data_IF_471791450455
#
_entry.id   IF_471791450455
#
_cell.length_a   1.000
_cell.length_b   1.000
_cell.length_c   1.000
_cell.angle_alpha   90.00
_cell.angle_beta   90.00
_cell.angle_gamma   90.00
#
_symmetry.space_group_name_H-M   'P 1'
#
loop_
_entity.id
_entity.type
_entity.pdbx_description
1 polymer ?
#
# COMPACT_ATOMS: atom_id res chain seq x y z
N UNK A 1 15.30 15.20 31.43
CA UNK A 1 15.30 13.64 31.14
C UNK A 1 14.04 13.28 32.32
N UNK A 2 13.82 12.32 31.74
CA UNK A 2 12.50 11.89 33.03
C UNK A 2 11.20 12.11 33.17
N UNK A 3 10.49 11.17 32.48
CA UNK A 3 9.10 11.01 32.55
C UNK A 3 8.04 9.80 32.05
N UNK A 4 8.78 8.63 31.27
CA UNK A 4 7.93 7.51 30.97
C UNK A 4 8.20 6.12 32.18
N UNK A 5 8.55 6.61 33.40
CA UNK A 5 7.79 5.54 34.30
C UNK A 5 7.05 6.41 35.29
N UNK A 6 5.94 5.38 35.26
CA UNK A 6 4.76 6.08 36.54
C UNK A 6 5.51 6.06 37.75
N UNK A 7 5.52 7.40 38.58
CA UNK A 7 5.94 7.82 39.11
C UNK A 7 5.71 6.69 40.76
N UNK A 8 4.22 6.19 40.62
CA UNK A 8 3.43 4.83 41.23
C UNK A 8 3.73 3.32 41.56
N UNK A 9 4.12 3.21 40.29
CA UNK A 9 4.86 1.53 40.28
C UNK A 9 6.02 1.64 39.61
N UNK A 10 6.45 2.61 39.27
CA UNK A 10 8.18 2.74 38.61
C UNK A 10 8.11 1.88 37.13
N UNK A 11 6.93 1.38 36.92
CA UNK A 11 7.13 0.81 35.68
C UNK A 11 6.75 1.53 34.51
N UNK A 12 7.66 0.92 33.24
CA UNK A 12 8.21 1.82 32.19
C UNK A 12 6.71 2.09 31.50
N UNK A 13 5.93 3.36 31.02
CA UNK A 13 4.67 3.00 30.33
C UNK A 13 5.15 2.80 28.98
N UNK A 14 5.97 2.59 28.50
CA UNK A 14 6.56 2.28 27.23
C UNK A 14 7.35 0.98 27.42
N UNK A 15 6.97 0.09 26.79
CA UNK A 15 7.90 -1.05 26.84
C UNK A 15 9.33 -0.61 25.81
N UNK A 16 10.57 -0.64 26.76
CA UNK A 16 11.60 -0.37 26.13
C UNK A 16 11.77 -0.88 24.65
N UNK A 17 11.88 -0.16 23.84
CA UNK A 17 12.56 -0.31 22.19
C UNK A 17 13.73 -1.47 22.24
N UNK A 18 13.33 -2.52 22.63
CA UNK A 18 14.54 -3.64 22.83
C UNK A 18 14.66 -3.99 21.25
N UNK A 19 15.55 -3.34 21.03
CA UNK A 19 16.59 -4.12 19.97
C UNK A 19 15.78 -4.84 18.53
N UNK A 20 15.50 -4.18 17.96
CA UNK A 20 15.14 -4.57 16.73
C UNK A 20 16.09 -4.62 16.25
N UNK A 21 16.44 -5.97 15.63
CA UNK A 21 17.60 -5.72 14.92
C UNK A 21 18.45 -4.65 14.26
N UNK A 22 19.37 -3.90 14.28
CA UNK A 22 19.77 -3.19 13.64
C UNK A 22 19.28 -3.18 11.80
N UNK A 23 18.34 -2.42 11.50
CA UNK A 23 17.53 -2.63 10.21
C UNK A 23 18.70 -2.39 9.66
N UNK A 24 19.23 -3.22 8.93
CA UNK A 24 20.74 -2.96 8.09
C UNK A 24 19.98 -1.46 7.09
N UNK A 25 20.13 -0.33 7.71
CA UNK A 25 19.88 0.99 6.81
C UNK A 25 19.90 0.57 5.58
N UNK A 26 21.46 -0.16 4.74
CA UNK A 26 22.26 -0.42 3.54
C UNK A 26 20.32 -1.31 2.77
N UNK A 27 20.06 -2.40 3.51
CA UNK A 27 18.97 -3.50 3.23
C UNK A 27 17.86 -2.56 2.58
N UNK A 28 17.42 -1.53 3.48
CA UNK A 28 16.21 -0.61 3.23
C UNK A 28 16.37 0.33 2.13
N UNK A 29 17.38 0.63 1.82
CA UNK A 29 17.70 1.75 1.08
C UNK A 29 17.86 0.84 -0.51
N UNK A 30 18.49 -0.53 -0.29
CA UNK A 30 18.47 -1.38 -1.78
C UNK A 30 17.00 -1.57 -1.63
N UNK A 31 16.24 -2.28 -1.15
CA UNK A 31 14.73 -2.52 -1.42
C UNK A 31 14.46 -1.01 -1.58
N UNK A 32 14.22 -0.29 -1.18
CA UNK A 32 13.86 0.80 -1.68
C UNK A 32 13.86 1.70 -3.11
N UNK A 33 15.33 1.44 -3.48
CA UNK A 33 16.15 1.73 -4.70
C UNK A 33 15.20 0.68 -5.98
N UNK A 34 15.82 -0.39 -5.63
CA UNK A 34 14.99 -1.27 -6.05
C UNK A 34 13.73 -1.41 -6.72
N UNK A 35 12.36 -0.85 -5.57
CA UNK A 35 11.00 -0.41 -6.04
C UNK A 35 11.02 0.61 -6.81
N UNK A 36 11.54 1.29 -7.40
CA UNK A 36 11.62 2.49 -8.29
C UNK A 36 11.39 2.27 -9.53
N UNK A 37 12.39 1.15 -10.20
CA UNK A 37 12.42 1.03 -11.36
C UNK A 37 11.09 -0.32 -11.73
N UNK A 38 11.15 -1.16 -10.59
CA UNK A 38 9.88 -2.36 -10.82
C UNK A 38 8.38 -1.80 -10.94
N UNK A 39 8.46 -0.39 -10.29
CA UNK A 39 7.13 0.56 -10.45
C UNK A 39 6.97 0.55 -11.42
N UNK A 40 7.82 0.93 -12.02
CA UNK A 40 7.71 1.98 -13.25
C UNK A 40 7.85 0.92 -14.75
N UNK A 41 8.66 -0.12 -14.44
CA UNK A 41 8.05 -1.50 -15.35
C UNK A 41 7.06 -2.12 -15.74
N UNK A 42 6.47 -2.15 -14.12
CA UNK A 42 5.35 -3.03 -13.67
C UNK A 42 3.92 -2.14 -14.49
N UNK A 43 4.09 -0.58 -14.41
CA UNK A 43 3.21 0.44 -14.80
C UNK A 43 3.14 0.60 -16.50
N UNK A 44 4.46 0.30 -16.96
CA UNK A 44 4.59 0.50 -18.79
C UNK A 44 4.19 -1.36 -18.90
N UNK A 45 4.24 -2.46 -18.44
CA UNK A 45 3.80 -3.41 -18.39
C UNK A 45 2.03 -3.61 -18.77
N UNK A 46 1.97 -3.04 -17.39
CA UNK A 46 -0.06 -3.41 -17.51
C UNK A 46 -0.20 -2.62 -18.59
N UNK A 47 0.16 -1.15 -18.90
CA UNK A 47 -0.51 -0.62 -19.97
C UNK A 47 -0.08 -0.99 -21.40
N UNK A 48 0.98 -1.61 -21.51
CA UNK A 48 1.08 -1.97 -22.70
C UNK A 48 0.43 -3.34 -23.05
N UNK A 49 0.66 -4.15 -22.09
CA UNK A 49 -0.59 -5.50 -22.03
C UNK A 49 -2.52 -4.94 -22.25
N UNK A 50 -2.78 -3.58 -21.80
CA UNK A 50 -4.04 -3.33 -21.99
C UNK A 50 -3.80 -2.93 -22.97
N UNK A 51 -3.49 -1.90 -23.87
CA UNK A 51 -2.79 -1.65 -25.36
C UNK A 51 -2.97 -3.01 -26.28
N UNK A 52 -2.27 -4.23 -25.95
CA UNK A 52 -2.51 -5.00 -26.70
C UNK A 52 -3.81 -5.75 -27.12
N UNK A 53 -4.51 -5.61 -26.03
CA UNK A 53 -5.67 -6.12 -25.50
C UNK A 53 -6.81 -4.91 -26.08
N UNK A 54 -6.73 -4.05 -26.02
CA UNK A 54 -7.58 -2.91 -27.44
C UNK A 54 -7.05 -3.06 -28.83
N UNK A 55 -5.94 -3.60 -29.27
CA UNK A 55 -5.52 -3.54 -30.13
C UNK A 55 -6.08 -4.57 -31.07
N UNK A 56 -6.01 -5.73 -30.39
CA UNK A 56 -6.49 -6.81 -31.21
C UNK A 56 -7.83 -6.86 -31.51
N UNK A 57 -9.03 -6.15 -30.81
CA UNK A 57 -10.21 -6.54 -31.19
C UNK A 57 -10.40 -5.49 -32.24
N UNK A 58 -9.70 -4.36 -32.54
CA UNK A 58 -9.65 -3.68 -33.24
C UNK A 58 -9.00 -3.69 -34.71
N UNK A 59 -7.95 -4.95 -34.77
CA UNK A 59 -7.80 -5.19 -35.63
C UNK A 59 -8.46 -6.52 -36.43
N UNK A 60 -9.30 -7.38 -35.47
CA UNK A 60 -9.95 -8.06 -36.01
C UNK A 60 -11.51 -7.87 -36.47
N UNK A 61 -11.96 -6.29 -36.44
CA UNK A 61 -12.74 -5.52 -36.94
C UNK A 61 -12.75 -4.42 -38.16
N UNK A 62 -11.12 -4.69 -38.46
CA UNK A 62 -10.82 -3.48 -39.56
C UNK A 62 -10.40 -4.32 -40.41
N UNK A 63 -10.34 -5.03 -41.43
CA UNK A 63 -9.71 -5.41 -42.99
C UNK A 63 -8.52 -4.77 -43.25
N UNK A 64 -8.58 -3.78 -43.30
CA UNK A 64 -7.91 -2.59 -43.59
C UNK A 64 -6.53 -2.75 -43.10
N UNK A 65 -5.35 -2.24 -43.55
CA UNK A 65 -4.04 -2.63 -42.93
C UNK A 65 -3.85 -1.39 -41.99
N UNK A 66 -3.42 -1.28 -40.68
CA UNK A 66 -3.62 0.20 -39.45
C UNK A 66 -2.42 0.91 -40.14
N UNK A 67 -2.84 1.96 -40.47
CA UNK A 67 -1.91 3.33 -40.79
C UNK A 67 -0.59 3.52 -39.90
N UNK A 68 0.68 3.55 -40.52
CA UNK A 68 1.55 3.73 -39.57
C UNK A 68 1.17 4.56 -38.71
N UNK A 69 0.72 5.20 -38.71
CA UNK A 69 0.22 7.01 -37.21
C UNK A 69 -0.49 6.10 -36.93
N UNK A 70 -1.50 5.51 -36.68
CA UNK A 70 -2.54 4.31 -35.59
C UNK A 70 -1.48 3.84 -34.92
N UNK A 71 -0.55 3.06 -35.24
CA UNK A 71 0.18 1.81 -34.68
C UNK A 71 1.37 3.24 -33.47
N UNK A 72 1.75 4.27 -34.52
CA UNK A 72 2.49 5.21 -33.72
C UNK A 72 1.82 5.66 -32.68
N UNK A 73 0.68 5.81 -32.74
CA UNK A 73 -0.74 6.74 -31.37
C UNK A 73 -0.61 5.75 -30.67
N UNK A 74 -1.06 4.70 -30.82
CA UNK A 74 -0.87 3.75 -30.26
C UNK A 74 0.04 3.46 -29.27
N UNK A 75 0.90 3.53 -29.89
CA UNK A 75 2.66 2.58 -28.94
C UNK A 75 2.85 4.01 -28.40
N UNK A 76 2.64 5.23 -28.99
CA UNK A 76 3.18 6.52 -28.07
C UNK A 76 2.13 6.93 -26.47
N UNK A 77 0.86 6.97 -26.84
CA UNK A 77 -0.15 6.69 -26.00
C UNK A 77 0.27 5.35 -25.20
N UNK A 78 0.33 3.98 -25.40
CA UNK A 78 1.06 3.22 -24.15
C UNK A 78 2.17 3.31 -23.17
N UNK A 79 3.21 4.24 -24.39
CA UNK A 79 4.35 4.54 -23.15
C UNK A 79 4.00 5.17 -22.35
N UNK A 80 3.39 6.75 -22.81
CA UNK A 80 2.78 7.69 -21.82
C UNK A 80 1.75 7.19 -20.41
N UNK A 81 0.92 6.55 -20.94
CA UNK A 81 -0.03 6.36 -19.71
C UNK A 81 0.43 4.96 -18.60
N UNK A 82 1.38 4.01 -19.61
CA UNK A 82 2.15 3.20 -18.44
C UNK A 82 3.34 4.39 -17.86
N UNK A 83 4.14 5.25 -18.38
CA UNK A 83 5.12 6.03 -17.40
C UNK A 83 4.56 7.00 -16.22
N UNK A 84 2.94 7.37 -16.60
CA UNK A 84 2.30 8.02 -16.10
C UNK A 84 2.24 6.94 -14.66
N UNK A 85 1.67 5.22 -15.01
CA UNK A 85 1.06 4.83 -14.30
C UNK A 85 2.03 3.84 -13.25
N UNK A 86 3.24 3.92 -13.60
CA UNK A 86 4.40 4.07 -13.11
C UNK A 86 5.06 4.77 -11.89
N UNK A 87 4.91 5.73 -12.46
CA UNK A 87 5.63 7.34 -11.76
C UNK A 87 4.05 7.25 -10.64
N UNK A 88 3.51 7.50 -10.92
CA UNK A 88 2.40 7.20 -9.70
C UNK A 88 2.28 6.39 -8.64
N UNK A 89 2.25 4.68 -8.75
CA UNK A 89 2.77 4.03 -7.75
C UNK A 89 4.13 4.38 -7.55
N UNK A 90 5.07 4.65 -7.74
CA UNK A 90 6.39 5.27 -7.22
C UNK A 90 5.97 6.41 -5.82
N UNK A 91 5.40 7.57 -6.78
CA UNK A 91 4.92 8.81 -5.44
C UNK A 91 4.33 8.53 -4.57
N UNK A 92 3.20 6.82 -4.93
CA UNK A 92 2.71 6.38 -3.50
C UNK A 92 3.16 5.99 -2.88
N UNK A 93 4.41 5.01 -3.38
CA UNK A 93 5.13 4.23 -2.59
C UNK A 93 6.36 4.77 -1.96
N UNK A 94 6.47 5.86 -2.23
CA UNK A 94 7.85 7.17 -1.90
C UNK A 94 7.49 8.11 -0.63
N UNK A 95 6.33 7.57 -0.31
CA UNK A 95 5.61 8.63 0.64
C UNK A 95 5.97 9.88 0.70
N UNK A 96 7.40 10.44 0.09
CA UNK A 96 7.71 11.62 -0.12
C UNK A 96 6.84 12.56 -0.59
N UNK A 97 6.67 13.51 0.47
CA UNK A 97 5.95 15.29 -0.63
C UNK A 97 6.74 15.90 -1.76
N UNK A 98 7.08 15.05 -2.73
CA UNK A 98 8.01 15.08 -3.91
C UNK A 98 6.80 15.92 -4.64
N UNK A 99 6.47 16.90 -5.73
CA UNK A 99 5.93 17.39 -6.26
C UNK A 99 6.23 16.67 -7.53
N UNK A 100 7.38 15.43 -8.05
CA UNK A 100 7.75 15.08 -8.85
C UNK A 100 6.29 14.11 -10.03
N UNK A 101 5.65 13.61 -9.52
CA UNK A 101 4.61 13.17 -10.36
C UNK A 101 3.97 14.07 -11.14
N UNK A 102 3.53 14.93 -10.52
CA UNK A 102 2.81 16.44 -10.89
C UNK A 102 3.59 16.70 -12.19
N UNK A 103 4.85 17.14 -11.80
CA UNK A 103 5.85 17.62 -12.81
C UNK A 103 6.20 16.77 -13.78
N UNK A 104 6.35 15.71 -14.08
CA UNK A 104 6.43 14.76 -15.04
C UNK A 104 5.71 15.01 -15.84
N UNK A 105 4.15 14.60 -14.84
CA UNK A 105 2.62 14.68 -16.15
C UNK A 105 2.52 15.84 -17.21
N UNK A 106 2.62 16.91 -16.14
CA UNK A 106 2.94 18.13 -16.93
C UNK A 106 3.88 18.47 -18.27
N UNK A 107 5.06 18.05 -18.44
CA UNK A 107 6.18 17.80 -18.69
C UNK A 107 5.80 16.82 -20.06
N UNK A 108 5.03 15.79 -19.81
CA UNK A 108 5.12 14.80 -20.19
C UNK A 108 3.52 14.97 -21.91
N UNK A 109 2.75 15.32 -20.57
CA UNK A 109 1.40 16.19 -21.42
C UNK A 109 1.52 17.26 -22.76
N UNK A 110 2.59 18.12 -22.18
CA UNK A 110 3.63 19.56 -23.52
C UNK A 110 4.20 18.73 -24.16
N UNK A 111 4.97 17.57 -24.40
CA UNK A 111 5.51 17.02 -25.02
C UNK A 111 5.16 16.31 -25.76
N UNK A 112 3.35 15.50 -25.92
CA UNK A 112 3.16 14.84 -26.42
C UNK A 112 2.10 15.27 -26.99
N UNK A 113 1.37 16.77 -26.85
CA UNK A 113 0.91 17.71 -27.42
C UNK A 113 1.56 18.50 -28.41
N UNK A 114 2.70 18.48 -28.72
CA UNK A 114 3.86 19.23 -29.54
C UNK A 114 4.07 18.31 -30.40
N UNK A 115 4.36 17.30 -30.28
CA UNK A 115 4.58 15.38 -30.65
C UNK A 115 3.07 15.20 -32.18
N UNK A 116 1.75 15.42 -31.54
CA UNK A 116 0.49 15.58 -32.19
C UNK A 116 0.93 16.54 -33.05
N UNK A 117 0.67 17.66 -32.83
CA UNK A 117 1.07 18.94 -33.54
C UNK A 117 1.92 18.81 -34.66
N UNK A 118 3.48 18.29 -34.80
CA UNK A 118 4.18 18.08 -35.44
C UNK A 118 3.66 17.05 -36.80
N UNK A 119 2.80 15.79 -36.48
CA UNK A 119 3.00 14.55 -37.12
C UNK A 119 1.23 14.90 -38.11
N UNK A 120 0.66 15.11 -37.49
CA UNK A 120 -0.37 14.97 -38.24
C UNK A 120 -1.30 17.21 -38.61
N UNK A 121 -1.18 17.12 -40.03
CA UNK A 121 -1.69 18.47 -40.38
C UNK A 121 -3.11 18.67 -40.56
N UNK A 122 -3.91 18.60 -39.61
CA UNK A 122 -5.01 18.35 -39.49
C UNK A 122 -5.04 19.97 -38.65
N UNK A 123 -6.70 20.43 -38.51
CA UNK A 123 -6.75 21.81 -38.01
C UNK A 123 -6.20 21.73 -36.37
N UNK A 124 -5.84 22.72 -36.08
CA UNK A 124 -4.75 22.62 -35.04
C UNK A 124 -5.74 22.76 -33.76
N UNK A 125 -6.90 23.41 -34.02
CA UNK A 125 -7.72 23.72 -33.17
C UNK A 125 -8.75 22.49 -32.07
N UNK A 126 -9.11 21.55 -33.26
CA UNK A 126 -9.92 20.46 -32.84
C UNK A 126 -8.95 19.02 -32.14
N UNK A 127 -7.76 19.13 -32.54
CA UNK A 127 -6.39 18.38 -31.77
C UNK A 127 -6.10 19.15 -30.53
N UNK A 128 -6.29 20.34 -30.54
CA UNK A 128 -5.53 20.81 -28.92
C UNK A 128 -7.10 20.69 -28.05
N UNK A 129 -8.52 20.68 -28.28
CA UNK A 129 -9.18 20.84 -27.96
C UNK A 129 -9.35 19.39 -27.31
N UNK A 130 -9.68 18.38 -27.79
CA UNK A 130 -9.39 16.96 -27.68
C UNK A 130 -8.25 16.66 -26.98
N UNK A 131 -7.06 17.20 -26.96
CA UNK A 131 -6.21 16.60 -26.01
C UNK A 131 -6.66 17.02 -24.44
N UNK A 132 -6.97 18.61 -24.67
CA UNK A 132 -7.40 19.19 -23.33
C UNK A 132 -7.99 18.25 -22.42
N UNK A 133 -9.06 18.40 -23.50
CA UNK A 133 -10.42 16.86 -22.54
C UNK A 133 -9.87 15.60 -22.44
N UNK A 134 -8.71 15.24 -23.28
CA UNK A 134 -8.40 13.53 -22.37
C UNK A 134 -7.47 14.30 -21.29
N UNK A 135 -6.89 14.97 -21.38
CA UNK A 135 -5.78 15.37 -20.13
C UNK A 135 -7.05 15.65 -18.63
N UNK A 136 -8.38 16.66 -18.91
CA UNK A 136 -9.20 16.86 -17.95
C UNK A 136 -9.64 15.70 -17.05
N UNK A 137 -9.91 14.53 -18.43
CA UNK A 137 -10.32 13.37 -17.97
C UNK A 137 -9.60 12.29 -17.23
N UNK A 138 -8.14 11.96 -17.59
CA UNK A 138 -7.08 11.12 -16.77
C UNK A 138 -6.97 12.26 -15.73
N UNK A 139 -6.82 13.67 -15.66
CA UNK A 139 -6.78 14.20 -14.31
C UNK A 139 -7.84 14.04 -13.35
N UNK A 140 -8.99 14.31 -13.50
CA UNK A 140 -10.35 13.66 -13.49
C UNK A 140 -10.20 12.09 -12.29
N UNK A 141 -9.85 11.67 -12.89
CA UNK A 141 -9.67 10.24 -12.91
C UNK A 141 -8.29 9.65 -12.12
N UNK A 142 -7.66 10.33 -12.13
CA UNK A 142 -6.65 10.20 -11.34
C UNK A 142 -6.84 10.82 -9.94
N UNK A 143 -7.41 11.90 -9.72
CA UNK A 143 -8.27 12.57 -9.05
C UNK A 143 -9.03 11.58 -7.71
N UNK A 144 -9.79 10.99 -8.74
CA UNK A 144 -10.83 10.24 -8.04
C UNK A 144 -10.21 8.79 -7.01
N UNK A 145 -9.14 8.20 -8.29
CA UNK A 145 -8.89 6.72 -8.39
C UNK A 145 -7.81 6.84 -6.49
N UNK A 146 -7.08 8.31 -6.54
CA UNK A 146 -6.15 8.71 -5.77
C UNK A 146 -7.19 8.33 -3.73
N UNK A 147 -8.07 8.89 -4.16
CA UNK A 147 -8.93 9.02 -3.02
C UNK A 147 -9.93 7.40 -2.28
N UNK A 148 -10.15 6.70 -3.54
CA UNK A 148 -10.46 5.44 -3.31
C UNK A 148 -9.39 4.40 -2.70
N UNK A 149 -8.46 4.69 -3.83
CA UNK A 149 -6.70 3.65 -3.29
C UNK A 149 -6.56 4.28 -2.00
N UNK A 150 -6.48 5.13 -1.01
CA UNK A 150 -6.25 6.06 0.15
C UNK A 150 -6.96 5.07 0.95
N UNK A 151 -8.35 5.49 0.84
CA UNK A 151 -9.51 4.89 1.73
C UNK A 151 -8.83 3.39 2.06
N UNK A 152 -8.91 2.43 0.50
CA UNK A 152 -8.78 0.81 0.57
C UNK A 152 -7.66 0.97 1.33
N UNK A 153 -6.51 1.73 1.32
CA UNK A 153 -5.08 1.17 1.89
C UNK A 153 -5.15 1.58 2.92
N UNK A 154 -6.10 2.62 3.94
CA UNK A 154 -5.84 2.97 4.83
C UNK A 154 -6.46 1.73 5.79
N UNK A 155 -7.83 1.71 4.89
CA UNK A 155 -8.46 0.21 5.69
C UNK A 155 -7.89 -0.85 5.85
N UNK A 156 -6.94 -1.88 4.48
CA UNK A 156 -6.34 -2.56 4.89
C UNK A 156 -4.79 -2.57 5.90
N UNK A 157 -4.02 -1.25 6.53
CA UNK A 157 -3.32 -1.33 6.47
C UNK A 157 -3.89 -1.19 8.38
N UNK A 158 -5.28 -0.54 8.55
CA UNK A 158 -5.74 -0.43 9.59
C UNK A 158 -6.12 -2.21 10.21
N UNK A 159 -6.39 -2.90 9.11
CA UNK A 159 -6.71 -4.27 9.41
C UNK A 159 -5.50 -4.93 9.90
N UNK A 160 -4.92 -4.89 9.16
CA UNK A 160 -3.16 -5.60 9.51
C UNK A 160 -2.72 -5.10 10.84
N UNK A 161 -2.50 -3.52 10.97
CA UNK A 161 -1.80 -3.85 11.96
C UNK A 161 -2.65 -3.79 13.57
N UNK A 162 -4.08 -3.95 13.12
CA UNK A 162 -4.94 -4.24 14.40
C UNK A 162 -5.21 -5.40 14.65
N UNK A 163 -5.16 -6.30 13.27
CA UNK A 163 -5.55 -7.79 13.66
C UNK A 163 -4.86 -8.37 14.39
N UNK A 164 -3.43 -8.39 14.86
CA UNK A 164 -2.67 -9.26 15.78
C UNK A 164 -3.05 -8.44 17.58
N UNK A 165 -3.26 -7.31 17.61
CA UNK A 165 -4.15 -6.58 18.81
C UNK A 165 -5.67 -6.70 19.02
N UNK A 166 -6.34 -7.01 17.84
CA UNK A 166 -7.44 -7.59 18.10
C UNK A 166 -7.95 -8.86 18.47
N UNK A 167 -7.15 -9.86 17.97
CA UNK A 167 -6.89 -11.52 18.11
C UNK A 167 -6.74 -11.56 19.75
N UNK A 168 -5.54 -10.23 20.00
CA UNK A 168 -5.10 -10.47 21.27
C UNK A 168 -6.52 -10.50 22.50
N UNK A 169 -7.01 -9.09 22.13
CA UNK A 169 -8.27 -8.53 23.01
C UNK A 169 -9.25 -10.09 23.18
N UNK A 170 -9.85 -10.81 21.88
CA UNK A 170 -10.37 -11.07 22.06
C UNK A 170 -9.91 -12.55 22.50
N UNK A 171 -8.76 -12.90 22.47
CA UNK A 171 -8.34 -14.18 23.54
C UNK A 171 -7.99 -13.92 25.20
N UNK A 172 -7.93 -12.66 25.34
CA UNK A 172 -8.33 -12.12 26.51
C UNK A 172 -9.60 -12.34 27.24
N UNK A 173 -10.75 -11.81 26.29
CA UNK A 173 -12.01 -12.20 26.63
C UNK A 173 -12.56 -13.52 27.08
N UNK A 174 -11.93 -14.27 26.07
CA UNK A 174 -12.01 -15.66 26.33
C UNK A 174 -11.28 -16.16 27.47
N UNK A 175 -10.25 -15.38 27.94
CA UNK A 175 -9.91 -16.28 29.57
C UNK A 175 -10.48 -15.40 30.69
N UNK A 176 -11.19 -14.35 30.43
CA UNK A 176 -11.87 -13.55 31.21
C UNK A 176 -13.35 -14.08 31.80
N UNK A 177 -13.83 -14.69 30.49
CA UNK A 177 -14.99 -15.50 30.22
C UNK A 177 -14.94 -17.01 30.90
N UNK A 178 -13.63 -17.52 31.25
CA UNK A 178 -13.16 -18.45 31.62
C UNK A 178 -12.92 -18.39 33.13
N UNK A 179 -12.68 -17.24 33.71
CA UNK A 179 -12.23 -17.39 35.29
C UNK A 179 -13.51 -16.31 36.01
N UNK A 180 -14.77 -16.73 35.22
CA UNK A 180 -15.76 -16.05 35.84
C UNK A 180 -15.83 -14.32 35.44
N UNK A 181 -15.11 -13.68 34.82
CA UNK A 181 -14.88 -12.34 34.62
C UNK A 181 -14.03 -11.67 35.54
N UNK A 182 -13.37 -12.20 36.69
CA UNK A 182 -12.35 -11.85 37.24
C UNK A 182 -11.00 -11.34 36.44
N UNK A 183 -10.81 -10.29 36.84
CA UNK A 183 -9.97 -9.62 35.98
C UNK A 183 -8.60 -9.56 36.98
N UNK A 184 -8.53 -9.99 38.24
CA UNK A 184 -7.34 -10.02 39.05
C UNK A 184 -7.21 -11.69 38.79
N UNK A 185 -7.43 -12.50 38.78
CA UNK A 185 -7.50 -14.00 38.34
C UNK A 185 -7.00 -14.12 36.88
N UNK A 186 -7.75 -13.30 36.15
CA UNK A 186 -6.54 -13.36 35.05
C UNK A 186 -5.37 -12.78 34.42
N UNK A 187 -5.07 -11.60 35.21
CA UNK A 187 -4.00 -10.97 35.29
C UNK A 187 -2.61 -11.84 36.00
N UNK A 188 -3.33 -12.69 37.42
CA UNK A 188 -2.39 -13.44 38.35
C UNK A 188 -1.49 -14.52 37.39
N UNK A 189 -2.96 -15.34 36.62
CA UNK A 189 -2.30 -16.11 35.62
C UNK A 189 -1.67 -16.02 34.32
N UNK A 190 -1.69 -14.58 33.75
CA UNK A 190 -0.64 -14.25 33.13
C UNK A 190 0.45 -14.11 33.52
N UNK A 191 0.52 -13.08 34.53
CA UNK A 191 1.66 -13.26 35.31
C UNK A 191 2.70 -14.21 35.63
N UNK A 192 1.68 -14.98 35.90
CA UNK A 192 2.46 -16.81 36.34
C UNK A 192 2.67 -17.18 35.08
N UNK A 193 2.41 -17.33 33.72
CA UNK A 193 2.76 -17.65 32.69
C UNK A 193 4.00 -16.83 32.35
N UNK A 194 4.13 -15.51 32.54
CA UNK A 194 5.08 -14.26 32.06
C UNK A 194 6.62 -14.88 33.18
N UNK A 195 6.53 -15.55 33.81
CA UNK A 195 7.46 -15.74 34.86
C UNK A 195 8.42 -17.01 34.25
N UNK A 196 7.55 -18.33 33.65
CA UNK A 196 8.25 -19.15 32.71
C UNK A 196 8.78 -19.04 31.53
N UNK A 197 7.81 -17.39 30.80
CA UNK A 197 8.34 -17.78 29.19
C UNK A 197 8.59 -16.13 29.35
N UNK A 198 9.29 -15.60 29.59
CA UNK A 198 9.78 -13.85 30.04
C UNK A 198 9.70 -13.30 27.94
N UNK A 199 9.69 -13.89 27.50
CA UNK A 199 10.18 -13.58 26.13
C UNK A 199 8.99 -13.64 25.28
N UNK A 200 8.07 -14.27 25.86
CA UNK A 200 6.64 -14.51 24.93
C UNK A 200 5.70 -13.61 24.56
N UNK A 201 5.01 -13.00 23.83
CA UNK A 201 4.20 -12.03 23.45
C UNK A 201 3.38 -12.00 23.95
N UNK A 202 2.41 -11.61 24.66
CA UNK A 202 1.34 -11.27 25.18
C UNK A 202 0.20 -12.45 25.04
N UNK A 203 -0.43 -12.15 23.74
CA UNK A 203 -0.90 -13.02 23.26
C UNK A 203 -0.37 -14.81 23.37
N UNK A 204 1.21 -15.19 23.56
CA UNK A 204 1.03 -16.51 23.76
C UNK A 204 1.06 -16.73 25.66
N UNK A 205 1.29 -15.85 26.24
CA UNK A 205 0.98 -16.06 27.65
C UNK A 205 -0.07 -15.84 27.81
N UNK A 206 -1.67 -15.14 27.06
CA UNK A 206 -2.80 -15.44 27.46
C UNK A 206 -3.03 -16.93 26.66
N UNK A 207 -2.67 -17.23 25.95
CA UNK A 207 -2.83 -18.47 25.28
C UNK A 207 -2.10 -19.66 26.11
N UNK A 208 -0.94 -19.58 26.53
CA UNK A 208 -0.98 -21.09 28.17
C UNK A 208 -1.75 -20.34 29.41
N UNK A 209 -1.74 -19.58 29.18
CA UNK A 209 -3.14 -19.13 30.57
C UNK A 209 -4.16 -19.91 30.40
N UNK A 210 -4.70 -20.02 29.46
CA UNK A 210 -5.84 -20.47 29.20
C UNK A 210 -5.79 -22.36 29.25
N UNK A 211 -4.65 -22.50 28.26
CA UNK A 211 -4.44 -24.02 28.13
C UNK A 211 -3.99 -24.71 29.49
N UNK A 212 -3.49 -23.90 30.54
CA UNK A 212 -3.57 -24.31 32.07
C UNK A 212 -4.77 -24.59 32.87
N UNK A 213 -5.41 -22.84 32.59
CA UNK A 213 -6.94 -23.03 33.55
C UNK A 213 -8.08 -24.15 32.87
N UNK A 214 -7.61 -24.88 31.35
CA UNK A 214 -8.17 -25.56 31.02
C UNK A 214 -7.94 -27.19 31.66
N UNK A 215 -6.50 -27.23 32.31
CA UNK A 215 -5.71 -28.49 32.19
C UNK A 215 -6.20 -29.00 34.18
N UNK A 216 -6.29 -27.32 34.86
CA UNK A 216 -6.51 -27.49 36.30
C UNK A 216 -8.13 -27.57 36.55
N UNK A 217 -8.37 -27.22 35.65
CA UNK A 217 -10.53 -26.83 36.01
C UNK A 217 -11.14 -28.23 35.22
N UNK A 218 -10.10 -29.35 34.24
CA UNK A 218 -10.78 -30.48 33.73
C UNK A 218 -11.22 -31.71 34.68
N UNK A 219 -11.18 -31.34 36.04
CA UNK A 219 -11.47 -32.65 37.16
C UNK A 219 -12.26 -32.09 37.97
N UNK A 220 -13.17 -30.84 37.71
CA UNK A 220 -14.45 -31.39 37.90
C UNK A 220 -15.62 -31.13 36.70
#
# INVERSE_FOLDING_TARGET
MALTRCPHCGVNVYEPEDSLPPQNKTLVNIKNALRMPFAIFAGWFITAFVGLLIYLPIRFAVTESPTVTFVALLATGTLSVGGFAGGFIYQRISQEKNNFGNISQILFSIFLGIVVFLTEGGSPFLWLLLSILGLLGMGAASFFGIKVADKMLRQAMIDDLFAPVVESQKRYEELLTKVGHDRAVAERLIEHERDFTPKATRYKLIEHAIKRWNRDNRIN
#
